data_IF_666214444915
#
_entry.id   IF_666214444915
#
_cell.length_a   1.000
_cell.length_b   1.000
_cell.length_c   1.000
_cell.angle_alpha   90.00
_cell.angle_beta   90.00
_cell.angle_gamma   90.00
#
_symmetry.space_group_name_H-M   'P 1'
#
loop_
_entity.id
_entity.type
_entity.pdbx_description
1 polymer ?
#
# COMPACT_ATOMS: atom_id res chain seq x y z
N UNK A 1 34.34 -0.54 10.29
CA UNK A 1 33.42 -0.13 11.10
C UNK A 1 32.70 0.17 12.33
N UNK A 2 33.53 0.74 13.54
CA UNK A 2 33.35 0.56 14.99
C UNK A 2 31.42 0.14 15.23
N UNK A 3 31.39 -0.83 15.78
CA UNK A 3 30.13 -1.44 16.10
C UNK A 3 29.54 -0.45 17.03
N UNK A 4 28.02 0.19 16.91
CA UNK A 4 27.44 1.14 17.77
C UNK A 4 26.95 0.71 19.11
N UNK A 5 27.03 0.67 20.57
CA UNK A 5 26.72 0.63 21.70
C UNK A 5 25.15 0.80 21.67
N UNK A 6 24.14 -0.46 21.69
CA UNK A 6 23.11 -0.30 21.88
C UNK A 6 22.66 0.10 23.22
N UNK A 7 22.19 1.59 23.23
CA UNK A 7 22.11 2.41 24.42
C UNK A 7 20.44 1.57 25.47
N UNK A 8 19.80 0.61 25.33
CA UNK A 8 18.87 -0.38 25.69
C UNK A 8 19.94 -1.51 26.31
N UNK A 9 20.10 -1.16 27.86
CA UNK A 9 20.24 -2.23 28.70
C UNK A 9 18.67 -2.58 29.03
N UNK A 10 18.58 -4.08 28.59
CA UNK A 10 17.10 -4.42 28.88
C UNK A 10 17.61 -4.82 31.03
N UNK A 11 16.83 -3.91 31.58
CA UNK A 11 16.71 -4.10 33.15
C UNK A 11 15.44 -4.01 33.43
N UNK A 12 14.37 -4.34 32.34
CA UNK A 12 12.91 -4.21 32.79
C UNK A 12 12.34 -5.88 32.32
N UNK A 13 12.81 -6.84 33.77
CA UNK A 13 12.00 -8.36 33.36
C UNK A 13 11.12 -8.03 33.39
N UNK A 14 10.12 -8.30 32.10
CA UNK A 14 8.38 -8.71 32.19
C UNK A 14 8.41 -10.03 33.09
N UNK A 15 7.82 -9.97 34.12
CA UNK A 15 7.10 -10.68 35.50
C UNK A 15 6.35 -10.81 34.24
N UNK A 16 6.12 -12.07 33.91
CA UNK A 16 5.23 -13.56 33.72
C UNK A 16 4.41 -13.76 34.54
N UNK A 17 2.94 -12.51 34.84
CA UNK A 17 2.30 -13.13 36.37
C UNK A 17 1.17 -14.21 35.02
N UNK A 18 2.11 -15.39 35.21
CA UNK A 18 0.67 -16.51 34.31
C UNK A 18 -0.72 -16.56 35.58
N UNK A 19 -1.38 -15.82 35.09
CA UNK A 19 -3.27 -15.86 35.91
C UNK A 19 -3.61 -17.26 35.10
N UNK A 20 -3.61 -18.77 35.98
CA UNK A 20 -4.11 -19.60 35.75
C UNK A 20 -5.81 -19.40 36.07
N UNK A 21 -6.41 -19.13 34.54
CA UNK A 21 -7.62 -19.26 34.17
C UNK A 21 -8.16 -20.64 34.25
N UNK A 22 -8.88 -20.78 35.98
CA UNK A 22 -10.00 -22.26 35.64
C UNK A 22 -10.90 -21.12 36.32
N UNK A 23 -11.98 -21.88 35.14
CA UNK A 23 -13.18 -20.83 35.25
C UNK A 23 -13.72 -20.43 34.26
N UNK A 24 -14.84 -21.45 33.59
CA UNK A 24 -15.77 -21.18 32.04
C UNK A 24 -16.85 -20.01 32.92
N UNK A 25 -16.72 -18.70 32.96
CA UNK A 25 -18.06 -18.06 32.51
C UNK A 25 -17.71 -16.85 31.61
N UNK A 26 -18.47 -17.44 30.08
CA UNK A 26 -18.11 -16.06 28.90
C UNK A 26 -18.48 -14.67 29.81
N UNK A 27 -17.38 -14.20 29.91
CA UNK A 27 -17.30 -12.76 30.48
C UNK A 27 -18.20 -11.77 28.87
N UNK A 28 -19.23 -11.72 28.81
CA UNK A 28 -19.99 -10.52 28.27
C UNK A 28 -19.11 -9.16 28.45
N UNK A 29 -18.20 -8.83 28.32
CA UNK A 29 -17.52 -7.23 28.28
C UNK A 29 -18.64 -5.98 27.49
N UNK A 30 -19.92 -6.08 28.20
CA UNK A 30 -20.54 -5.41 27.71
C UNK A 30 -20.37 -4.18 28.52
N UNK A 31 -19.08 -3.92 28.53
CA UNK A 31 -18.69 -1.99 29.10
C UNK A 31 -19.27 -0.80 27.58
N UNK A 32 -20.26 -0.23 28.13
CA UNK A 32 -20.84 1.01 27.16
C UNK A 32 -19.68 1.61 26.30
N UNK A 33 -18.32 1.73 26.98
CA UNK A 33 -16.87 2.11 26.81
C UNK A 33 -16.30 1.24 25.77
N UNK A 34 -16.75 -0.12 25.33
CA UNK A 34 -15.79 -1.01 24.85
C UNK A 34 -16.65 -0.99 23.34
N UNK A 35 -17.92 -1.02 23.09
CA UNK A 35 -19.09 -0.94 22.29
C UNK A 35 -18.98 0.58 21.74
N UNK A 36 -18.61 2.04 22.08
CA UNK A 36 -18.49 2.77 21.34
C UNK A 36 -17.22 2.79 20.99
N UNK A 37 -16.32 2.22 21.31
CA UNK A 37 -14.99 2.27 20.59
C UNK A 37 -14.92 1.26 19.56
N UNK A 38 -15.60 0.12 19.42
CA UNK A 38 -15.68 -0.58 18.77
C UNK A 38 -16.54 -0.15 17.66
N UNK A 39 -17.50 0.84 17.92
CA UNK A 39 -18.18 1.26 17.07
C UNK A 39 -17.26 2.50 15.55
N UNK A 40 -16.42 3.25 16.70
CA UNK A 40 -15.28 4.13 16.04
C UNK A 40 -14.39 3.53 15.12
N UNK A 41 -13.65 2.17 15.54
CA UNK A 41 -13.16 1.37 14.81
C UNK A 41 -14.07 0.87 13.34
N UNK A 42 -14.85 0.69 13.69
CA UNK A 42 -15.42 -0.24 12.31
C UNK A 42 -15.96 1.20 11.24
N UNK A 43 -16.85 2.62 11.92
CA UNK A 43 -17.14 3.69 11.10
C UNK A 43 -16.01 4.00 10.53
N UNK A 44 -14.42 4.21 10.81
CA UNK A 44 -13.52 4.18 10.00
C UNK A 44 -12.86 3.65 8.27
N UNK A 45 -13.29 2.20 9.29
CA UNK A 45 -12.91 1.13 7.70
C UNK A 45 -14.15 1.53 6.48
N UNK A 46 -15.37 1.45 7.30
CA UNK A 46 -16.36 1.58 5.73
C UNK A 46 -16.60 2.42 5.08
N UNK A 47 -16.01 3.61 5.55
CA UNK A 47 -15.75 4.88 4.53
C UNK A 47 -14.54 5.04 3.69
N UNK A 48 -13.73 4.24 3.54
CA UNK A 48 -12.95 3.68 2.70
C UNK A 48 -12.97 2.82 1.24
N UNK A 49 -13.98 2.19 1.33
CA UNK A 49 -14.64 1.09 0.34
C UNK A 49 -16.35 1.67 -0.28
N UNK A 50 -17.06 2.49 -0.11
CA UNK A 50 -18.34 2.89 -0.64
C UNK A 50 -17.80 4.13 -1.64
N UNK A 51 -16.64 3.69 -2.35
CA UNK A 51 -16.16 4.49 -3.77
C UNK A 51 -16.60 3.61 -4.98
N UNK A 52 -17.58 3.78 -5.11
CA UNK A 52 -18.18 3.34 -6.98
C UNK A 52 -19.41 2.23 -6.96
N UNK A 53 -20.76 2.34 -6.88
CA UNK A 53 -21.71 1.51 -7.55
C UNK A 53 -22.16 3.25 -7.94
N UNK A 54 -22.24 3.41 -8.85
CA UNK A 54 -23.64 4.29 -9.72
C UNK A 54 -23.17 4.09 -11.12
N UNK A 55 -24.60 3.04 -11.96
CA UNK A 55 -24.73 2.97 -13.13
C UNK A 55 -25.72 4.40 -12.97
N UNK A 56 -25.50 4.68 -14.37
CA UNK A 56 -26.14 5.89 -14.85
C UNK A 56 -25.51 6.52 -16.10
N UNK A 57 -26.53 5.82 -17.03
CA UNK A 57 -27.00 5.95 -18.28
C UNK A 57 -26.20 7.16 -19.38
N UNK A 58 -25.35 6.35 -20.30
CA UNK A 58 -24.98 6.60 -22.02
C UNK A 58 -24.72 8.13 -22.15
N UNK A 59 -23.39 8.16 -22.28
CA UNK A 59 -22.83 9.36 -23.27
C UNK A 59 -21.35 8.19 -22.99
N UNK A 60 -21.13 7.58 -23.96
CA UNK A 60 -19.88 7.21 -24.72
C UNK A 60 -18.70 8.01 -24.80
N UNK A 61 -18.46 8.69 -23.69
CA UNK A 61 -16.72 8.90 -23.77
C UNK A 61 -16.32 7.91 -22.47
N UNK A 62 -15.30 7.28 -23.67
CA UNK A 62 -14.51 6.10 -22.82
C UNK A 62 -13.82 6.86 -21.41
N UNK A 63 -13.74 6.00 -20.05
CA UNK A 63 -13.48 6.41 -18.93
C UNK A 63 -12.27 7.30 -19.11
N UNK A 64 -11.70 8.52 -19.38
CA UNK A 64 -10.34 8.77 -19.63
C UNK A 64 -9.25 8.04 -18.77
N UNK A 65 -8.58 7.26 -18.73
CA UNK A 65 -7.75 6.76 -17.69
C UNK A 65 -7.11 7.75 -17.77
N UNK A 66 -6.79 7.87 -16.24
CA UNK A 66 -5.95 9.11 -15.73
C UNK A 66 -4.44 8.60 -14.90
N UNK A 67 -3.67 8.80 -15.27
CA UNK A 67 -2.18 8.55 -14.86
C UNK A 67 -2.14 8.25 -13.32
N UNK A 68 -1.95 7.43 -12.67
CA UNK A 68 -1.66 7.07 -11.16
C UNK A 68 -0.32 7.96 -10.49
N UNK A 69 0.44 8.45 -11.58
CA UNK A 69 1.47 8.86 -10.91
C UNK A 69 1.41 10.72 -11.48
N UNK A 70 0.68 11.10 -12.56
CA UNK A 70 1.07 12.48 -12.60
C UNK A 70 -0.74 13.14 -13.25
N UNK A 71 -1.08 12.59 -12.97
CA UNK A 71 -3.30 12.51 -12.69
C UNK A 71 -3.81 13.04 -14.40
N UNK A 72 -2.36 13.10 -15.56
CA UNK A 72 -2.75 13.30 -16.51
C UNK A 72 -3.53 12.54 -17.00
N UNK A 73 -4.56 12.35 -18.34
CA UNK A 73 -4.79 12.10 -19.35
C UNK A 73 -4.38 10.86 -20.46
N UNK A 74 -4.49 10.25 -19.85
CA UNK A 74 -3.92 8.99 -20.73
C UNK A 74 -4.17 8.67 -22.34
N UNK A 75 -3.43 8.69 -23.30
CA UNK A 75 -4.07 8.02 -24.78
C UNK A 75 -4.04 6.65 -24.68
N UNK A 76 -3.19 6.06 -23.91
CA UNK A 76 -1.82 4.49 -24.09
C UNK A 76 -1.89 4.39 -22.65
N UNK A 77 -3.00 3.18 -22.37
CA UNK A 77 -2.74 2.51 -20.86
C UNK A 77 -1.72 2.03 -21.07
N UNK A 78 -0.82 1.78 -19.90
CA UNK A 78 0.34 0.94 -19.62
C UNK A 78 0.68 0.59 -18.54
N UNK A 79 0.34 -0.70 -17.87
CA UNK A 79 0.77 -0.89 -16.53
C UNK A 79 1.82 -1.45 -16.20
N UNK A 80 1.91 -0.64 -15.16
CA UNK A 80 3.56 -1.54 -14.65
C UNK A 80 3.60 -2.61 -14.08
N UNK A 81 4.15 -3.57 -14.56
CA UNK A 81 4.23 -4.49 -13.73
C UNK A 81 4.63 -5.73 -12.67
N UNK A 82 5.25 -4.33 -12.18
CA UNK A 82 5.46 -4.45 -10.47
C UNK A 82 4.11 -4.12 -9.51
N UNK A 83 3.47 -2.94 -9.84
CA UNK A 83 2.74 -3.06 -8.59
C UNK A 83 1.07 -2.47 -9.53
N UNK A 84 1.15 -2.75 -10.84
CA UNK A 84 -0.43 -2.85 -11.37
C UNK A 84 -1.13 -1.36 -11.74
N UNK A 85 0.04 -0.20 -11.21
CA UNK A 85 -0.98 1.27 -11.60
C UNK A 85 -0.89 1.23 -13.15
N UNK A 86 -2.11 2.04 -13.46
CA UNK A 86 -1.88 2.71 -14.79
C UNK A 86 -0.91 3.55 -14.93
N UNK A 87 -0.34 4.00 -15.76
CA UNK A 87 0.47 4.90 -16.00
C UNK A 87 0.80 5.72 -17.72
N UNK A 88 0.83 6.89 -17.74
CA UNK A 88 1.14 7.33 -19.06
C UNK A 88 2.72 6.84 -19.45
N UNK A 89 3.31 7.29 -20.83
CA UNK A 89 4.62 6.76 -21.86
C UNK A 89 4.94 7.39 -20.53
N UNK A 90 5.01 8.60 -20.46
CA UNK A 90 6.16 9.72 -20.22
C UNK A 90 6.49 9.51 -18.68
N UNK A 91 5.48 8.65 -17.88
CA UNK A 91 5.45 7.88 -16.10
C UNK A 91 6.02 6.34 -15.95
N UNK A 92 5.83 6.11 -17.21
CA UNK A 92 6.98 4.21 -17.66
C UNK A 92 8.20 4.43 -18.08
N UNK A 93 8.89 3.40 -17.59
CA UNK A 93 10.11 3.11 -18.46
C UNK A 93 10.66 1.62 -18.53
N UNK A 94 10.98 1.10 -19.51
CA UNK A 94 11.50 -0.14 -19.63
C UNK A 94 12.63 -0.56 -19.37
N UNK A 95 12.48 -1.71 -18.69
CA UNK A 95 13.82 -2.49 -18.24
C UNK A 95 14.33 -3.09 -19.19
N UNK A 96 15.70 -2.87 -18.87
CA UNK A 96 16.82 -3.04 -19.76
C UNK A 96 16.93 -4.84 -19.75
N UNK A 97 16.71 -5.31 -18.80
CA UNK A 97 16.85 -6.64 -18.56
C UNK A 97 15.71 -7.76 -18.91
N UNK A 98 14.42 -7.27 -18.44
CA UNK A 98 13.08 -7.88 -19.14
C UNK A 98 12.46 -7.26 -19.73
N UNK A 99 12.10 -6.19 -20.81
CA UNK A 99 11.28 -5.72 -21.39
C UNK A 99 10.19 -5.05 -21.34
N UNK A 100 9.72 -5.12 -19.77
CA UNK A 100 8.92 -4.67 -19.18
C UNK A 100 8.39 -2.92 -18.75
N UNK A 101 7.39 -2.91 -18.73
CA UNK A 101 7.29 -1.36 -18.23
C UNK A 101 6.81 -1.35 -16.98
N UNK A 102 7.53 -0.26 -16.39
CA UNK A 102 7.38 -0.06 -14.85
C UNK A 102 7.51 1.56 -14.60
N UNK A 103 6.84 1.45 -13.27
CA UNK A 103 7.11 3.11 -12.87
C UNK A 103 8.15 3.70 -12.46
N UNK A 104 8.20 5.17 -12.50
CA UNK A 104 9.16 5.58 -11.66
C UNK A 104 9.40 5.17 -10.38
N UNK A 105 8.55 4.29 -9.34
CA UNK A 105 9.10 4.15 -8.21
C UNK A 105 9.12 2.74 -7.99
N UNK A 106 8.92 1.67 -9.29
CA UNK A 106 9.07 0.66 -9.34
C UNK A 106 10.57 0.22 -10.06
N UNK A 107 11.08 1.14 -10.85
CA UNK A 107 12.59 1.16 -11.54
C UNK A 107 13.19 2.75 -11.34
N UNK A 108 15.04 2.31 -11.19
CA UNK A 108 15.67 3.12 -11.45
C UNK A 108 16.46 3.26 -12.37
N UNK A 109 17.20 4.46 -12.77
CA UNK A 109 18.17 4.94 -13.59
C UNK A 109 19.72 4.35 -13.23
N UNK A 110 19.96 3.92 -13.84
CA UNK A 110 21.61 3.51 -13.59
C UNK A 110 22.84 4.72 -14.10
N UNK A 111 21.95 5.09 -15.46
CA UNK A 111 22.57 6.04 -16.75
C UNK A 111 21.74 6.72 -16.57
N UNK A 112 22.55 8.55 -16.29
CA UNK A 112 21.76 9.50 -16.71
C UNK A 112 21.29 10.02 -17.60
N UNK A 113 22.35 9.37 -18.52
CA UNK A 113 23.14 10.04 -20.16
C UNK A 113 21.89 8.76 -20.86
N UNK A 114 21.74 7.54 -20.71
CA UNK A 114 21.91 6.73 -21.77
C UNK A 114 20.31 5.55 -21.20
N UNK A 115 19.19 6.77 -20.16
CA UNK A 115 17.84 6.36 -19.81
C UNK A 115 17.65 4.83 -19.68
N UNK A 116 18.77 4.13 -19.44
CA UNK A 116 19.19 2.30 -18.68
C UNK A 116 18.19 3.04 -17.29
N UNK A 117 17.15 2.08 -17.60
CA UNK A 117 16.19 1.60 -15.89
C UNK A 117 16.43 0.44 -15.75
N UNK A 118 16.49 -0.06 -14.56
CA UNK A 118 16.55 -1.38 -13.95
C UNK A 118 15.25 -1.18 -13.08
N UNK A 119 14.29 -2.31 -13.27
CA UNK A 119 13.16 -2.32 -12.59
C UNK A 119 13.74 -3.48 -10.94
N UNK A 120 13.49 -3.06 -10.18
CA UNK A 120 13.36 -4.36 -8.41
C UNK A 120 14.01 -5.40 -8.64
N UNK A 121 12.76 -5.82 -9.63
CA UNK A 121 12.96 -7.46 -9.75
C UNK A 121 13.96 -7.92 -10.41
N UNK A 122 14.79 -6.94 -11.38
CA UNK A 122 16.07 -7.07 -11.69
C UNK A 122 17.39 -6.88 -11.11
N UNK A 123 17.30 -5.76 -10.32
CA UNK A 123 18.54 -5.60 -9.67
C UNK A 123 18.57 -6.44 -8.64
#
# INVERSE_FOLDING_TARGET
MPKRLCPFTDDEQAIKKQETLHGNKGRQIKSLSAERALQLLFQGASKQFSSKENIGELNESLPNAACTQCHKSISSEIKCFYCDKIICIGCSQLCTKCDEYYCKNCAFLIDEEKSHAICYSCY
#
